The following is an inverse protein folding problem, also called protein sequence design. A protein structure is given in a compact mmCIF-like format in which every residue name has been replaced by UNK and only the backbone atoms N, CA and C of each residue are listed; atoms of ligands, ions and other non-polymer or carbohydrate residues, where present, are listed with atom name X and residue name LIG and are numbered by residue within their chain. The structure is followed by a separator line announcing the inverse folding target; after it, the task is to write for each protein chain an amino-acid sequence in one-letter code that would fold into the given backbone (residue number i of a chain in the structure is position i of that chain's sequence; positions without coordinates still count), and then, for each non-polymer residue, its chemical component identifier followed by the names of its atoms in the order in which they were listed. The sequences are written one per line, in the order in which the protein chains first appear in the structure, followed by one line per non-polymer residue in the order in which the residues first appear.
data_IF_742080072086
#
_entry.id   IF_742080072086
#
_cell.length_a   1.000
_cell.length_b   1.000
_cell.length_c   1.000
_cell.angle_alpha   90.00
_cell.angle_beta   90.00
_cell.angle_gamma   90.00
#
_symmetry.space_group_name_H-M   'P 1'
#
loop_
_entity.id
_entity.type
_entity.pdbx_description
1 polymer ?
#
# COMPACT_ATOMS: atom_id res chain seq x y z
N UNK A 1 13.24 3.23 -13.67
CA UNK A 1 13.06 4.78 -13.81
C UNK A 1 13.65 5.67 -13.27
N UNK A 2 13.95 7.02 -14.11
CA UNK A 2 14.76 8.31 -13.80
C UNK A 2 13.65 8.69 -12.53
N UNK A 3 14.64 9.15 -11.65
CA UNK A 3 14.17 9.86 -10.06
C UNK A 3 13.66 11.06 -10.92
N UNK A 4 12.40 11.69 -10.67
CA UNK A 4 11.83 13.06 -11.28
C UNK A 4 12.25 13.85 -10.29
N UNK A 5 13.11 14.71 -10.38
CA UNK A 5 13.70 15.95 -9.62
C UNK A 5 12.34 16.79 -9.11
N UNK A 6 10.97 17.01 -9.51
CA UNK A 6 10.11 17.43 -9.62
C UNK A 6 9.39 17.12 -10.07
N UNK A 7 7.68 17.40 -8.72
CA UNK A 7 6.23 16.67 -9.81
C UNK A 7 5.83 17.13 -10.76
N UNK A 8 4.94 16.82 -11.53
CA UNK A 8 4.53 16.77 -12.94
C UNK A 8 3.12 17.82 -12.43
N UNK A 9 2.39 18.85 -12.73
CA UNK A 9 1.40 19.64 -12.91
C UNK A 9 0.39 18.84 -12.54
N UNK A 10 -0.95 19.02 -11.83
CA UNK A 10 -1.86 18.34 -11.45
C UNK A 10 -1.86 16.75 -10.89
N UNK A 11 -0.31 16.85 -10.10
CA UNK A 11 -0.20 15.37 -9.60
C UNK A 11 -0.51 15.63 -8.53
N UNK A 12 -0.71 14.89 -7.22
CA UNK A 12 -1.19 14.91 -5.94
C UNK A 12 0.68 14.66 -5.53
N UNK A 13 0.82 14.92 -4.38
CA UNK A 13 1.98 14.80 -3.53
C UNK A 13 1.67 15.16 -1.86
N UNK A 14 2.89 14.21 -1.10
CA UNK A 14 2.14 14.14 -0.08
C UNK A 14 3.45 15.20 0.69
N UNK A 15 3.19 16.49 1.58
CA UNK A 15 3.95 17.18 2.16
C UNK A 15 3.82 17.43 3.69
N UNK A 16 4.75 17.89 4.06
CA UNK A 16 4.81 18.24 5.60
C UNK A 16 5.24 19.92 5.51
N UNK A 17 3.85 20.73 6.65
CA UNK A 17 3.86 21.83 6.74
C UNK A 17 5.41 22.34 7.43
N UNK A 18 6.13 22.99 7.13
CA UNK A 18 6.92 24.05 7.62
C UNK A 18 6.70 25.14 8.31
N UNK A 19 6.07 26.21 8.09
CA UNK A 19 5.52 27.12 8.62
C UNK A 19 4.35 28.09 7.52
N UNK A 20 3.22 27.97 8.71
CA UNK A 20 2.43 29.16 8.23
C UNK A 20 2.44 30.20 8.64
N UNK A 21 2.45 30.92 7.66
CA UNK A 21 2.04 33.04 7.13
C UNK A 21 0.94 33.26 7.07
N UNK A 22 0.54 34.60 6.99
CA UNK A 22 -1.19 35.22 6.86
C UNK A 22 -1.44 35.39 5.40
N UNK A 23 -0.66 35.03 4.40
CA UNK A 23 -0.95 34.64 2.68
C UNK A 23 -0.38 33.58 2.46
N UNK A 24 -0.40 32.70 2.71
CA UNK A 24 -0.36 30.85 2.81
C UNK A 24 0.81 30.52 3.53
N UNK A 25 1.21 28.89 2.80
CA UNK A 25 1.52 27.79 4.17
C UNK A 25 2.90 27.75 3.03
N UNK A 26 4.01 27.26 4.03
CA UNK A 26 5.51 26.13 3.10
C UNK A 26 5.22 25.28 3.98
N UNK A 27 5.74 23.97 2.56
CA UNK A 27 5.73 23.38 2.82
C UNK A 27 6.63 22.00 2.20
N UNK A 28 7.63 21.16 2.92
CA UNK A 28 8.64 20.29 2.43
C UNK A 28 7.62 19.12 1.70
N UNK A 29 8.34 18.70 0.19
CA UNK A 29 7.98 17.82 -0.16
C UNK A 29 8.53 16.21 0.45
N UNK A 30 7.83 15.24 0.61
CA UNK A 30 7.98 14.04 1.20
C UNK A 30 8.79 13.26 0.17
N UNK A 31 8.14 13.17 -0.92
CA UNK A 31 8.33 12.20 -2.26
C UNK A 31 9.42 12.89 -3.23
N UNK A 32 9.77 14.29 -2.63
CA UNK A 32 10.80 15.05 -3.61
C UNK A 32 11.85 15.47 -2.45
N UNK A 33 12.84 14.46 -2.63
CA UNK A 33 13.69 15.31 -1.08
C UNK A 33 14.13 16.92 -1.52
N UNK A 34 14.40 17.59 -0.46
CA UNK A 34 14.73 18.90 -0.89
C UNK A 34 13.91 19.82 -1.52
N UNK A 35 12.82 19.95 -2.21
CA UNK A 35 11.91 20.63 -2.25
C UNK A 35 10.99 21.30 -1.48
N UNK A 36 10.34 22.46 -1.68
CA UNK A 36 10.08 23.50 -1.16
C UNK A 36 8.50 23.55 -2.11
N UNK A 37 7.18 23.56 -1.36
CA UNK A 37 6.49 24.48 -2.15
C UNK A 37 5.09 24.93 -0.62
N UNK A 38 4.75 25.74 -2.13
CA UNK A 38 3.59 26.97 -1.23
C UNK A 38 2.37 26.95 -1.34
N UNK A 39 1.83 27.20 -0.66
CA UNK A 39 0.23 27.32 -0.57
C UNK A 39 -0.19 28.44 -0.61
N UNK A 40 -1.25 29.25 -1.21
CA UNK A 40 -1.52 30.57 -1.63
C UNK A 40 -3.00 30.16 -0.27
N UNK A 41 -3.07 31.28 0.35
CA UNK A 41 -4.24 31.32 0.99
C UNK A 41 -5.56 31.22 0.78
N UNK A 42 -6.01 31.29 -1.04
CA UNK A 42 -6.74 31.09 -2.16
C UNK A 42 -7.21 30.00 -2.13
N UNK A 43 -5.59 28.93 -1.57
CA UNK A 43 -5.87 27.47 -2.19
C UNK A 43 -5.67 26.84 -0.84
N UNK A 44 -6.08 27.48 0.42
CA UNK A 44 -5.70 26.47 1.26
C UNK A 44 -7.64 25.75 1.66
N UNK A 45 -8.39 26.61 1.81
CA UNK A 45 -9.80 25.50 1.80
C UNK A 45 -10.74 26.69 0.83
N UNK A 46 -11.76 25.65 0.64
CA UNK A 46 -13.44 26.12 0.46
C UNK A 46 -14.47 26.84 0.84
N UNK A 47 -14.22 28.23 0.73
CA UNK A 47 -15.12 29.35 1.58
C UNK A 47 -13.87 30.59 1.99
N UNK A 48 -14.70 31.89 2.85
CA UNK A 48 -13.55 32.52 3.16
C UNK A 48 -12.79 32.06 4.67
N UNK A 49 -11.35 32.18 4.53
CA UNK A 49 -10.57 31.69 5.14
C UNK A 49 -10.20 32.82 6.46
N UNK A 50 -10.64 33.12 7.73
CA UNK A 50 -10.16 34.19 8.18
C UNK A 50 -9.32 34.11 9.14
N UNK A 51 -8.78 32.75 9.44
CA UNK A 51 -7.59 32.30 9.97
C UNK A 51 -7.06 31.45 9.37
N UNK A 52 -5.55 30.65 8.55
CA UNK A 52 -4.90 30.03 8.33
C UNK A 52 -4.51 28.43 9.12
N UNK A 53 -4.14 29.46 10.16
CA UNK A 53 -3.86 28.13 10.92
C UNK A 53 -5.08 27.54 11.94
N UNK A 54 -6.56 27.92 11.56
CA UNK A 54 -7.50 26.88 11.59
C UNK A 54 -7.77 25.77 10.99
N UNK A 55 -7.15 25.43 9.70
CA UNK A 55 -7.34 24.74 8.46
C UNK A 55 -5.47 24.03 8.71
N UNK A 56 -4.72 24.77 9.06
CA UNK A 56 -3.06 23.92 8.39
C UNK A 56 -2.79 24.00 9.77
N UNK A 57 -1.87 23.49 10.72
CA UNK A 57 -0.96 23.42 11.56
C UNK A 57 0.74 23.18 11.22
N UNK A 58 1.39 23.91 11.85
CA UNK A 58 3.04 23.92 11.81
C UNK A 58 3.48 21.96 11.70
N UNK A 59 4.01 21.31 11.48
CA UNK A 59 4.56 19.75 11.45
C UNK A 59 3.33 19.08 10.88
N UNK A 60 2.10 19.16 10.29
CA UNK A 60 1.10 18.52 10.21
C UNK A 60 1.53 18.13 8.65
N UNK A 61 0.91 16.55 8.53
CA UNK A 61 1.15 16.13 7.33
C UNK A 61 -0.12 16.01 6.15
N UNK A 62 0.06 16.78 5.03
CA UNK A 62 -1.36 17.35 3.82
C UNK A 62 -1.06 16.51 3.05
N UNK A 63 -1.75 15.91 2.24
CA UNK A 63 -2.02 16.02 0.50
C UNK A 63 -2.28 17.39 0.05
N UNK A 64 -1.57 17.63 -1.37
CA UNK A 64 -1.69 18.73 -1.73
C UNK A 64 -1.69 18.37 -3.74
N UNK A 65 -2.63 18.82 -3.83
CA UNK A 65 -2.16 19.30 -5.62
C UNK A 65 -1.46 20.24 -5.82
N UNK A 66 -0.78 20.00 -7.24
CA UNK A 66 0.67 20.84 -7.77
C UNK A 66 -0.10 21.21 -8.68
N UNK A 67 -0.16 22.44 -8.81
CA UNK A 67 -1.05 23.54 -10.04
C UNK A 67 0.04 24.08 -10.50
N UNK A 68 1.68 24.46 -10.82
CA UNK A 68 2.60 25.29 -11.09
C UNK A 68 3.90 24.42 -10.73
N UNK A 69 5.04 24.24 -11.81
CA UNK A 69 6.23 24.36 -11.31
C UNK A 69 7.20 25.15 -12.00
N UNK A 70 7.64 25.98 -11.17
CA UNK A 70 8.94 27.06 -11.72
C UNK A 70 10.17 26.16 -10.91
N UNK A 71 10.84 25.87 -12.15
CA UNK A 71 11.95 24.66 -11.91
C UNK A 71 12.73 26.07 -11.50
N UNK A 72 13.08 26.79 -12.04
CA UNK A 72 14.08 28.05 -12.49
C UNK A 72 14.13 28.52 -10.83
N UNK A 73 13.19 28.86 -10.52
CA UNK A 73 13.37 29.16 -8.81
C UNK A 73 12.76 28.15 -7.81
N UNK A 74 13.02 27.14 -8.25
CA UNK A 74 12.79 25.91 -7.65
C UNK A 74 11.16 25.88 -6.56
N UNK A 75 10.18 26.01 -7.12
CA UNK A 75 9.47 26.33 -6.40
C UNK A 75 7.92 25.58 -6.81
N UNK A 76 7.21 25.31 -6.27
CA UNK A 76 6.09 24.09 -6.41
C UNK A 76 5.01 25.34 -5.63
N UNK A 77 3.93 25.52 -6.62
CA UNK A 77 2.73 25.55 -5.94
C UNK A 77 1.46 24.65 -5.95
N UNK A 78 1.30 24.94 -4.67
CA UNK A 78 0.65 24.04 -4.30
C UNK A 78 -1.02 24.49 -4.01
N UNK A 79 -1.78 23.07 -3.90
CA UNK A 79 -3.08 23.51 -3.40
C UNK A 79 -3.96 22.43 -2.38
N UNK A 80 -4.28 22.95 -1.34
CA UNK A 80 -5.10 22.08 -0.55
C UNK A 80 -6.38 21.93 -0.70
N UNK A 81 -7.14 22.85 -1.26
CA UNK A 81 -8.76 22.93 -1.83
C UNK A 81 -8.76 21.99 -3.28
N UNK A 82 -8.34 22.22 -3.80
CA UNK A 82 -8.31 21.09 -4.95
C UNK A 82 -7.88 19.30 -4.65
N UNK A 83 -8.16 18.96 -3.58
CA UNK A 83 -8.14 17.64 -3.33
C UNK A 83 -8.86 17.32 -2.55
N UNK A 84 -9.90 16.27 -3.07
CA UNK A 84 -11.37 15.59 -2.16
C UNK A 84 -10.61 14.56 -1.33
N UNK A 85 -11.32 14.05 -0.34
CA UNK A 85 -10.86 13.14 0.51
C UNK A 85 -11.20 11.70 0.24
N UNK A 86 -11.33 11.53 -1.04
CA UNK A 86 -11.09 10.18 -2.05
C UNK A 86 -9.64 10.27 -2.59
N UNK A 87 -9.44 11.36 -3.21
CA UNK A 87 -8.12 11.47 -3.74
C UNK A 87 -6.88 11.60 -2.52
N UNK A 88 -7.45 12.12 -1.39
CA UNK A 88 -6.57 12.37 -0.11
C UNK A 88 -5.90 10.99 0.39
N UNK A 89 -7.35 10.09 0.65
CA UNK A 89 -6.53 8.93 1.15
C UNK A 89 -5.99 8.40 -0.05
N UNK A 90 -6.57 8.34 -0.93
CA UNK A 90 -5.66 7.41 -2.11
C UNK A 90 -4.34 7.41 -1.83
N UNK A 91 -3.92 8.83 -2.25
CA UNK A 91 -2.90 9.30 -2.22
C UNK A 91 -1.78 9.14 -0.41
N UNK A 92 -2.44 9.09 0.30
CA UNK A 92 -2.03 8.52 1.88
C UNK A 92 -1.55 7.10 1.91
N UNK A 93 -2.30 6.34 1.02
CA UNK A 93 -2.27 5.00 1.29
C UNK A 93 -1.29 4.53 -0.05
N UNK A 94 -0.61 5.01 -1.17
CA UNK A 94 0.29 5.29 -2.25
C UNK A 94 1.64 5.47 -1.28
N UNK A 95 1.60 6.50 -0.77
CA UNK A 95 2.51 6.85 -0.06
C UNK A 95 3.55 5.95 0.99
N UNK A 96 2.44 5.71 1.81
CA UNK A 96 2.71 4.41 2.74
C UNK A 96 2.94 3.35 2.29
N UNK A 97 2.64 3.07 1.05
CA UNK A 97 2.78 1.51 0.57
C UNK A 97 4.41 2.07 -0.42
N UNK A 98 4.48 2.70 -0.70
CA UNK A 98 5.39 3.70 -1.07
C UNK A 98 6.62 3.55 -0.32
N UNK A 99 6.42 4.13 1.15
CA UNK A 99 7.19 4.04 1.90
C UNK A 99 7.71 2.20 2.82
N UNK A 100 6.70 1.40 2.81
CA UNK A 100 6.92 0.30 2.72
C UNK A 100 7.34 -0.66 1.79
N UNK A 101 7.10 -0.56 0.82
CA UNK A 101 7.68 -0.98 -0.32
C UNK A 101 9.84 -0.65 -0.79
N UNK A 102 9.77 0.60 -0.45
CA UNK A 102 11.37 0.83 0.16
C UNK A 102 11.72 0.02 1.30
N UNK A 103 11.47 -0.43 2.42
CA UNK A 103 11.48 -0.79 3.63
C UNK A 103 12.17 -2.12 3.17
N UNK A 104 10.91 -2.63 2.49
CA UNK A 104 10.79 -4.26 1.76
C UNK A 104 12.08 -4.37 1.06
N UNK A 105 12.71 -3.54 0.05
CA UNK A 105 13.64 -3.64 -1.33
C UNK A 105 14.85 -3.50 -0.57
N UNK A 106 14.97 -2.45 0.90
CA UNK A 106 16.43 -2.43 1.48
C UNK A 106 16.52 -3.92 1.87
N UNK A 107 15.65 -4.82 2.80
CA UNK A 107 15.61 -6.14 3.30
C UNK A 107 15.99 -7.08 2.25
N UNK A 108 15.66 -7.09 1.21
CA UNK A 108 16.13 -7.83 0.07
C UNK A 108 17.38 -7.12 -0.26
N UNK A 109 17.48 -6.12 -0.49
CA UNK A 109 18.78 -6.01 -0.82
C UNK A 109 19.94 -6.92 0.48
N UNK A 110 19.79 -5.83 1.44
CA UNK A 110 20.81 -6.52 2.48
C UNK A 110 20.77 -8.41 2.45
N UNK A 111 20.06 -8.57 2.50
CA UNK A 111 19.79 -10.30 2.24
C UNK A 111 20.52 -11.21 1.41
N UNK A 112 20.48 -9.90 0.01
CA UNK A 112 20.69 -10.98 -1.31
C UNK A 112 22.37 -10.27 -1.44
N UNK A 113 22.96 -9.20 -0.41
CA UNK A 113 24.17 -8.77 -0.63
C UNK A 113 24.17 -7.87 -1.68
N UNK A 114 23.28 -7.19 -2.17
CA UNK A 114 23.30 -5.84 -2.96
C UNK A 114 22.83 -4.50 -2.87
N UNK A 115 23.12 -3.78 -3.38
CA UNK A 115 22.24 -2.30 -3.31
C UNK A 115 21.08 -2.36 -3.55
N UNK A 116 20.34 -1.37 -3.11
CA UNK A 116 18.89 -1.24 -3.47
C UNK A 116 18.40 -0.87 -5.34
N UNK A 117 19.27 -0.22 -5.75
CA UNK A 117 19.83 0.54 -6.95
C UNK A 117 20.39 -1.09 -8.41
N UNK A 118 21.03 -1.37 -7.64
CA UNK A 118 21.39 -2.93 -8.36
C UNK A 118 19.91 -4.22 -8.19
N UNK A 119 18.98 -3.72 -7.13
CA UNK A 119 18.00 -4.54 -7.36
C UNK A 119 17.26 -3.98 -8.09
N UNK A 120 16.61 -2.62 -8.16
CA UNK A 120 16.00 -1.94 -8.83
C UNK A 120 15.91 -2.18 -10.35
N UNK A 121 17.70 -2.07 -10.76
CA UNK A 121 18.50 -2.62 -12.31
C UNK A 121 17.81 -4.38 -12.66
N UNK A 122 18.24 -5.21 -11.52
CA UNK A 122 18.16 -6.03 -11.77
C UNK A 122 16.41 -7.15 -12.50
N UNK A 123 15.72 -6.59 -10.98
CA UNK A 123 14.15 -6.81 -11.10
C UNK A 123 13.49 -5.96 -10.95
N UNK A 124 13.26 -4.74 -10.21
CA UNK A 124 12.19 -3.57 -9.23
C UNK A 124 11.71 -3.09 -10.91
N UNK A 125 12.54 -2.51 -11.39
CA UNK A 125 12.14 -1.89 -12.34
C UNK A 125 10.95 -2.75 -13.75
N UNK A 126 10.70 -4.16 -13.91
CA UNK A 126 10.68 -4.86 -14.40
C UNK A 126 9.09 -5.52 -13.80
N UNK A 127 9.22 -5.37 -11.94
CA UNK A 127 8.12 -5.91 -11.31
C UNK A 127 7.43 -4.48 -11.28
N UNK A 128 7.73 -3.57 -11.43
CA UNK A 128 6.89 -2.50 -11.55
C UNK A 128 6.25 -2.18 -12.44
N UNK A 129 7.12 -2.16 -13.70
CA UNK A 129 6.05 -2.62 -14.97
C UNK A 129 4.74 -3.43 -14.91
N UNK A 130 5.17 -4.93 -14.41
CA UNK A 130 3.99 -5.52 -14.52
C UNK A 130 3.46 -5.42 -13.36
N UNK A 131 3.09 -4.81 -12.63
CA UNK A 131 2.40 -5.14 -11.17
C UNK A 131 2.00 -3.46 -10.95
N UNK A 132 2.50 -2.71 -11.43
CA UNK A 132 2.15 -1.53 -11.38
C UNK A 132 3.15 -0.58 -10.63
N UNK A 133 3.44 -1.40 -9.54
CA UNK A 133 4.21 -0.77 -7.80
C UNK A 133 4.82 -1.81 -7.48
N UNK A 134 6.14 -1.53 -6.74
CA UNK A 134 6.79 -2.48 -6.60
C UNK A 134 6.27 -3.21 -4.85
N UNK A 135 5.55 -2.29 -3.99
CA UNK A 135 4.33 -2.85 -3.40
C UNK A 135 3.52 -3.95 -3.46
N UNK A 136 2.78 -3.97 -5.12
CA UNK A 136 2.11 -4.64 -5.44
C UNK A 136 2.42 -5.86 -5.82
N UNK A 137 3.62 -6.06 -6.46
CA UNK A 137 4.98 -6.75 -6.25
C UNK A 137 4.86 -7.64 -5.26
N UNK A 138 5.09 -7.11 -4.10
CA UNK A 138 5.80 -7.68 -2.85
C UNK A 138 4.23 -8.34 -2.45
N UNK A 139 3.37 -8.34 -2.15
CA UNK A 139 1.56 -8.28 -1.45
C UNK A 139 1.71 -9.46 -2.77
N UNK A 140 1.85 -9.83 -3.98
CA UNK A 140 1.67 -11.03 -5.04
C UNK A 140 2.07 -11.83 -4.72
N UNK A 141 3.64 -12.12 -4.48
CA UNK A 141 4.77 -12.46 -4.07
C UNK A 141 4.49 -12.97 -2.20
N UNK A 142 3.33 -12.62 -1.69
CA UNK A 142 3.62 -12.70 -0.55
C UNK A 142 2.18 -14.15 -0.26
N UNK A 143 1.23 -13.30 -1.39
CA UNK A 143 -0.48 -14.30 -1.16
C UNK A 143 0.79 -15.64 -2.11
N UNK A 144 1.43 -15.57 -3.54
CA UNK A 144 1.91 -16.54 -4.13
C UNK A 144 3.16 -16.74 -4.63
N UNK A 145 3.59 -17.74 -3.64
CA UNK A 145 4.97 -18.45 -3.99
C UNK A 145 5.51 -19.24 -5.54
N UNK A 146 4.36 -19.07 -6.07
CA UNK A 146 5.06 -19.28 -7.90
C UNK A 146 4.26 -17.88 -8.75
N UNK A 147 4.12 -17.23 -8.54
CA UNK A 147 3.44 -16.46 -8.99
C UNK A 147 4.53 -15.44 -9.94
N UNK A 148 5.48 -15.10 -9.23
CA UNK A 148 6.95 -14.21 -10.14
C UNK A 148 7.47 -14.99 -10.64
N UNK A 149 7.30 -16.98 -10.53
CA UNK A 149 8.29 -17.76 -11.43
C UNK A 149 7.34 -17.99 -12.49
N UNK A 150 5.89 -17.93 -12.54
CA UNK A 150 5.33 -18.03 -13.37
C UNK A 150 4.89 -16.91 -14.66
N UNK A 151 5.35 -16.05 -13.56
CA UNK A 151 5.31 -14.86 -14.76
C UNK A 151 6.58 -14.30 -15.40
N UNK A 152 7.52 -15.46 -15.30
CA UNK A 152 8.52 -15.36 -16.15
C UNK A 152 9.89 -15.26 -15.46
N UNK A 153 9.69 -14.48 -13.99
CA UNK A 153 10.96 -14.17 -13.34
C UNK A 153 12.02 -14.84 -13.35
N UNK A 154 13.38 -15.24 -13.23
CA UNK A 154 14.17 -15.84 -12.55
C UNK A 154 15.35 -15.29 -12.29
N UNK A 155 15.66 -15.76 -11.32
CA UNK A 155 17.16 -15.01 -10.72
C UNK A 155 17.04 -15.75 -9.11
N UNK A 156 18.63 -15.35 -8.18
CA UNK A 156 18.81 -15.92 -7.26
C UNK A 156 18.21 -15.52 -6.32
N UNK A 157 17.70 -13.77 -6.17
CA UNK A 157 16.96 -13.05 -6.00
C UNK A 157 15.17 -13.12 -5.49
N UNK A 158 14.74 -14.49 -6.46
CA UNK A 158 13.20 -14.27 -5.93
C UNK A 158 13.15 -15.11 -4.63
N UNK A 159 13.90 -16.05 -4.14
CA UNK A 159 13.71 -16.73 -2.92
C UNK A 159 13.64 -15.71 -1.69
N UNK A 160 14.70 -14.63 -1.33
CA UNK A 160 14.85 -13.37 -0.97
C UNK A 160 14.02 -12.72 -0.65
N UNK A 161 13.07 -12.36 -2.08
CA UNK A 161 12.35 -11.23 -1.82
C UNK A 161 10.80 -12.16 -1.40
N UNK A 162 10.68 -13.68 -2.04
CA UNK A 162 9.28 -14.33 -1.21
C UNK A 162 9.63 -14.39 -0.02
N UNK A 163 10.48 -14.55 0.44
CA UNK A 163 10.41 -14.53 1.86
C UNK A 163 10.84 -13.34 2.69
N UNK A 164 11.12 -12.04 2.03
CA UNK A 164 10.64 -10.73 3.12
C UNK A 164 9.46 -10.73 2.86
N UNK A 165 8.55 -10.82 1.34
CA UNK A 165 7.37 -10.87 1.66
C UNK A 165 5.90 -11.22 2.21
N UNK A 166 6.56 -12.59 2.57
CA UNK A 166 5.67 -13.28 3.71
C UNK A 166 5.97 -12.99 5.03
N UNK A 167 7.36 -12.57 5.31
CA UNK A 167 7.61 -12.61 6.72
C UNK A 167 6.88 -11.15 7.03
N UNK A 168 6.53 -9.70 6.07
CA UNK A 168 6.41 -8.70 6.48
C UNK A 168 5.05 -8.18 5.96
N UNK A 169 4.24 -9.11 5.49
CA UNK A 169 2.69 -8.60 4.71
C UNK A 169 1.69 -9.51 5.27
N UNK A 170 1.01 -9.15 5.99
CA UNK A 170 -0.14 -9.65 6.30
C UNK A 170 -1.35 -9.80 5.65
N UNK A 171 -1.14 -11.07 4.80
CA UNK A 171 -2.18 -11.60 4.27
C UNK A 171 -3.68 -11.34 4.93
N UNK A 172 -4.55 -10.53 4.52
CA UNK A 172 -6.32 -10.56 4.80
C UNK A 172 -6.63 -11.90 4.90
N UNK A 173 -6.96 -12.67 5.82
CA UNK A 173 -8.31 -13.69 5.48
C UNK A 173 -9.58 -12.90 6.52
N UNK A 174 -10.66 -14.14 5.50
CA UNK A 174 -11.83 -13.34 5.84
C UNK A 174 -12.48 -14.96 6.96
N UNK A 175 -12.54 -14.24 7.82
CA UNK A 175 -13.66 -15.95 8.87
C UNK A 175 -14.87 -16.34 8.63
N UNK A 176 -15.19 -17.26 7.54
CA UNK A 176 -16.85 -17.60 7.27
C UNK A 176 -17.01 -18.13 8.10
N UNK A 177 -18.81 -17.79 9.18
CA UNK A 177 -18.65 -18.51 9.90
C UNK A 177 -20.18 -19.08 9.11
N UNK A 178 -20.97 -20.16 9.28
CA UNK A 178 -22.44 -21.12 8.88
C UNK A 178 -22.42 -21.95 10.44
N UNK A 179 -23.64 -22.28 10.31
CA UNK A 179 -24.26 -23.35 10.52
C UNK A 179 -24.95 -24.14 9.38
N UNK A 180 -24.92 -25.51 9.57
CA UNK A 180 -25.18 -26.72 8.94
C UNK A 180 -26.03 -27.37 9.84
N UNK A 181 -27.20 -28.02 9.63
CA UNK A 181 -27.85 -28.89 9.98
C UNK A 181 -28.48 -30.05 8.99
N UNK A 182 -27.80 -31.21 9.84
CA UNK A 182 -27.67 -32.53 9.52
C UNK A 182 -28.62 -33.52 10.15
N UNK A 183 -29.36 -34.63 9.54
CA UNK A 183 -29.85 -35.20 9.98
C UNK A 183 -29.87 -36.77 9.59
N UNK A 184 -30.39 -37.51 10.37
CA UNK A 184 -29.94 -39.23 9.05
C UNK A 184 -31.50 -40.09 10.35
N UNK A 185 -31.94 -40.95 9.51
CA UNK A 185 -32.77 -41.52 9.88
C UNK A 185 -32.49 -43.38 10.04
N UNK A 186 -30.59 -43.00 9.67
CA UNK A 186 -30.83 -44.88 10.23
C UNK A 186 -30.08 -45.11 11.69
N UNK A 187 -30.30 -46.45 12.21
CA UNK A 187 -30.16 -46.64 13.58
C UNK A 187 -28.76 -46.30 13.77
N UNK A 188 -27.61 -46.56 12.83
CA UNK A 188 -26.21 -46.24 12.98
C UNK A 188 -26.33 -44.29 12.35
N UNK A 189 -27.41 -43.73 12.34
CA UNK A 189 -27.58 -42.42 11.92
C UNK A 189 -26.10 -41.59 12.52
N UNK A 190 -25.80 -41.50 13.81
CA UNK A 190 -24.72 -40.57 14.45
C UNK A 190 -22.98 -40.94 13.70
N UNK A 191 -23.33 -42.30 13.71
CA UNK A 191 -21.66 -42.28 12.77
C UNK A 191 -21.58 -42.21 11.28
N UNK A 192 -22.23 -41.89 10.76
CA UNK A 192 -22.86 -41.14 9.28
C UNK A 192 -22.95 -39.78 9.29
N UNK A 193 -23.42 -38.83 10.49
CA UNK A 193 -23.35 -37.66 10.39
C UNK A 193 -21.65 -36.74 10.94
N UNK A 194 -20.82 -37.82 11.69
CA UNK A 194 -19.38 -38.11 12.09
C UNK A 194 -18.15 -38.05 10.71
N UNK A 195 -18.66 -38.88 10.24
CA UNK A 195 -17.96 -39.21 9.09
C UNK A 195 -18.36 -37.95 8.00
N UNK A 196 -19.49 -37.54 7.72
CA UNK A 196 -19.31 -36.44 6.87
C UNK A 196 -18.91 -34.99 7.49
N UNK A 197 -19.16 -34.99 8.79
CA UNK A 197 -18.01 -33.89 9.14
C UNK A 197 -16.66 -33.99 9.28
N UNK A 198 -16.18 -34.90 9.18
CA UNK A 198 -14.48 -35.19 9.82
C UNK A 198 -14.12 -35.21 7.89
N UNK A 199 -15.29 -35.90 7.00
CA UNK A 199 -14.75 -35.56 5.63
C UNK A 199 -14.69 -34.07 4.87
N UNK A 200 -15.88 -33.23 5.40
CA UNK A 200 -15.88 -32.16 5.69
C UNK A 200 -14.67 -31.11 6.17
N UNK A 201 -14.31 -31.36 7.48
CA UNK A 201 -13.65 -31.02 7.77
C UNK A 201 -11.76 -31.21 7.11
N UNK A 202 -11.44 -33.07 6.69
CA UNK A 202 -10.27 -32.74 6.06
C UNK A 202 -10.64 -32.79 4.50
N UNK A 203 -11.22 -31.88 4.07
CA UNK A 203 -11.41 -31.37 2.92
C UNK A 203 -10.20 -30.35 2.63
N UNK A 204 -9.41 -30.78 1.55
CA UNK A 204 -8.17 -29.48 1.79
C UNK A 204 -8.56 -29.04 0.02
N UNK A 205 -8.86 -27.75 0.46
CA UNK A 205 -8.88 -26.74 -0.67
C UNK A 205 -7.35 -25.46 0.14
N UNK A 206 -7.23 -25.10 -0.92
CA UNK A 206 -5.82 -24.05 -1.09
C UNK A 206 -6.48 -22.83 -0.51
N UNK A 207 -5.27 -22.63 0.78
CA UNK A 207 -5.82 -21.70 1.98
C UNK A 207 -6.95 -21.02 2.75
N UNK A 208 -7.34 -22.25 2.60
CA UNK A 208 -8.88 -22.90 3.21
C UNK A 208 -8.85 -23.37 4.81
N UNK A 209 -8.73 -22.84 6.11
CA UNK A 209 -8.73 -23.57 7.09
C UNK A 209 -9.82 -23.80 7.49
N UNK A 210 -11.24 -24.76 7.42
CA UNK A 210 -12.12 -25.88 7.99
C UNK A 210 -11.85 -26.20 9.28
N UNK A 211 -12.92 -25.66 10.09
CA UNK A 211 -12.94 -26.32 11.76
C UNK A 211 -14.27 -26.42 11.89
N UNK A 212 -14.53 -27.49 12.02
CA UNK A 212 -16.34 -28.39 12.52
C UNK A 212 -16.61 -27.86 13.91
N UNK A 213 -17.43 -27.59 14.44
CA UNK A 213 -17.69 -27.41 16.04
C UNK A 213 -19.28 -27.96 16.19
N UNK A 214 -19.28 -29.13 16.57
CA UNK A 214 -20.78 -29.75 17.17
C UNK A 214 -21.51 -28.63 17.91
N UNK A 215 -22.47 -27.79 18.32
CA UNK A 215 -22.88 -27.02 18.87
C UNK A 215 -24.13 -27.58 19.91
N UNK A 216 -24.75 -28.46 18.83
CA UNK A 216 -26.19 -29.06 19.81
C UNK A 216 -27.08 -29.68 18.58
N UNK A 217 -27.75 -30.71 18.95
CA UNK A 217 -28.88 -31.18 18.46
C UNK A 217 -30.12 -30.69 18.52
#
# INVERSE_FOLDING_TARGET
MIKKEYPDEGEFVVGTVIKVQNFGAFITLDEYPGKEGFIHIAEIATGWVKRIRNHIKEKQKVVCKVLHVDQSKRHVDLSLKRVNEHQKRDKIQEWKNRNKSKKLLEMVAKKIGKTTEECHKEFGDDLIKKYGTLYAAFEEAAYDTEALKNEGFKGEWLKGFQEIARSNITIPFVNIKGYLSITSWLPDGISHIRNAFLDGENSQYEDVEIKVKYIGA
#
